data_IF_027117613509
#
_entry.id   IF_027117613509
#
_cell.length_a   1.000
_cell.length_b   1.000
_cell.length_c   1.000
_cell.angle_alpha   90.00
_cell.angle_beta   90.00
_cell.angle_gamma   90.00
#
_symmetry.space_group_name_H-M   'P 1'
#
loop_
_entity.id
_entity.type
_entity.pdbx_description
1 polymer ?
#
# COMPACT_ATOMS: atom_id res chain seq x y z
N UNK A 1 -27.68 24.05 -48.02
CA UNK A 1 -28.30 23.34 -49.55
C UNK A 1 -26.72 22.57 -49.94
N UNK A 2 -26.15 21.68 -49.41
CA UNK A 2 -25.51 20.49 -49.87
C UNK A 2 -25.50 19.86 -51.15
N UNK A 3 -24.32 20.28 -52.27
CA UNK A 3 -24.32 19.92 -53.33
C UNK A 3 -23.29 18.69 -53.34
N UNK A 4 -23.85 17.47 -53.28
CA UNK A 4 -22.92 16.43 -53.29
C UNK A 4 -22.48 15.57 -55.02
N UNK A 5 -21.38 16.04 -55.85
CA UNK A 5 -20.76 16.05 -56.68
C UNK A 5 -20.18 14.16 -56.51
N UNK A 6 -21.20 13.69 -56.95
CA UNK A 6 -20.60 12.18 -57.49
C UNK A 6 -19.39 12.19 -58.32
N UNK A 7 -18.40 11.52 -57.85
CA UNK A 7 -16.95 11.68 -59.02
C UNK A 7 -17.29 10.10 -59.23
N UNK A 8 -17.97 10.16 -60.45
CA UNK A 8 -17.69 9.08 -61.58
C UNK A 8 -16.58 8.41 -61.53
N UNK A 9 -16.60 7.07 -61.82
CA UNK A 9 -15.02 6.38 -62.09
C UNK A 9 -14.63 6.93 -63.32
N UNK A 10 -13.16 7.10 -63.48
CA UNK A 10 -12.55 7.02 -65.01
C UNK A 10 -12.87 6.43 -66.49
N UNK A 11 -12.99 5.10 -65.92
CA UNK A 11 -13.16 3.84 -66.58
C UNK A 11 -14.45 3.54 -66.94
N UNK A 12 -15.12 4.14 -66.92
CA UNK A 12 -16.37 3.89 -67.78
C UNK A 12 -16.56 4.57 -69.09
N UNK A 13 -16.01 4.18 -69.87
CA UNK A 13 -15.74 3.73 -71.75
C UNK A 13 -17.80 4.07 -71.43
N UNK A 14 -17.77 5.38 -72.29
CA UNK A 14 -19.30 6.23 -72.38
C UNK A 14 -19.21 5.78 -74.06
N UNK A 15 -20.21 4.65 -74.01
CA UNK A 15 -20.76 3.83 -75.43
C UNK A 15 -21.61 4.77 -75.72
N UNK A 16 -22.40 5.82 -74.95
CA UNK A 16 -23.08 6.58 -76.02
C UNK A 16 -22.65 8.22 -76.38
N UNK A 17 -21.48 8.29 -76.41
CA UNK A 17 -21.01 9.41 -77.77
C UNK A 17 -21.45 9.03 -78.74
N UNK A 18 -22.50 9.70 -79.70
CA UNK A 18 -22.76 9.64 -81.04
C UNK A 18 -21.44 8.94 -81.58
N UNK A 19 -21.28 7.95 -82.32
CA UNK A 19 -20.39 7.69 -83.42
C UNK A 19 -20.42 8.59 -84.96
N UNK A 20 -21.32 9.51 -85.08
CA UNK A 20 -20.93 10.45 -85.81
C UNK A 20 -19.65 11.08 -85.59
N UNK A 21 -18.97 11.19 -84.36
CA UNK A 21 -17.93 11.97 -83.91
C UNK A 21 -16.57 11.02 -84.23
N UNK A 22 -17.09 9.56 -84.79
CA UNK A 22 -15.89 8.76 -84.89
C UNK A 22 -15.96 7.90 -86.13
N UNK A 23 -17.18 8.65 -86.77
CA UNK A 23 -17.37 8.22 -88.52
C UNK A 23 -16.22 9.25 -89.16
N UNK A 24 -15.59 10.48 -89.06
CA UNK A 24 -14.40 10.92 -89.33
C UNK A 24 -12.93 10.48 -88.70
N UNK A 25 -13.11 9.87 -87.87
CA UNK A 25 -12.34 9.06 -87.11
C UNK A 25 -11.56 7.22 -87.84
N UNK A 26 -12.75 6.89 -88.71
CA UNK A 26 -12.65 5.89 -88.85
C UNK A 26 -11.70 5.60 -90.25
N UNK A 27 -11.05 6.86 -90.97
CA UNK A 27 -10.29 6.87 -91.57
C UNK A 27 -8.75 7.02 -90.38
N UNK A 28 -8.64 5.91 -90.26
CA UNK A 28 -7.05 5.84 -89.28
C UNK A 28 -6.13 6.44 -90.34
N UNK A 29 -5.48 7.11 -90.22
CA UNK A 29 -4.23 7.78 -91.55
C UNK A 29 -3.41 6.73 -91.33
N UNK A 30 -2.69 6.33 -91.92
CA UNK A 30 -1.45 5.20 -92.56
C UNK A 30 -0.41 5.32 -91.67
N UNK A 31 -0.02 5.05 -90.64
CA UNK A 31 1.20 4.69 -89.79
C UNK A 31 2.35 5.39 -90.93
N UNK A 32 2.67 6.72 -90.16
CA UNK A 32 4.02 7.49 -90.86
C UNK A 32 5.10 6.53 -91.28
N UNK A 33 5.27 6.43 -92.76
CA UNK A 33 6.23 5.32 -93.58
C UNK A 33 7.53 5.63 -92.90
N UNK A 34 7.98 4.81 -92.12
CA UNK A 34 9.43 3.89 -92.08
C UNK A 34 9.91 3.77 -93.00
N UNK A 35 11.48 4.07 -93.07
CA UNK A 35 12.37 3.35 -93.78
C UNK A 35 12.34 2.07 -93.21
N UNK A 36 12.98 1.05 -94.28
CA UNK A 36 13.10 -0.12 -93.55
C UNK A 36 14.38 -0.32 -92.53
N UNK A 37 15.51 0.57 -93.13
CA UNK A 37 16.83 0.90 -92.06
C UNK A 37 16.37 1.34 -90.57
N UNK A 38 15.79 2.67 -90.83
CA UNK A 38 14.82 2.58 -89.57
C UNK A 38 14.21 1.99 -88.53
N UNK A 39 13.11 0.82 -88.88
CA UNK A 39 12.47 -0.06 -88.70
C UNK A 39 13.33 -1.07 -88.05
N UNK A 40 14.53 -1.59 -88.45
CA UNK A 40 15.44 -2.31 -88.13
C UNK A 40 16.26 -1.81 -86.92
N UNK A 41 16.29 -0.47 -86.81
CA UNK A 41 17.52 0.13 -85.55
C UNK A 41 15.85 0.72 -84.23
N UNK A 42 15.10 0.76 -84.79
CA UNK A 42 13.89 0.83 -83.65
C UNK A 42 13.79 -0.69 -82.89
N UNK A 43 13.49 -1.83 -83.77
CA UNK A 43 13.39 -2.81 -83.07
C UNK A 43 14.09 -3.52 -82.41
N UNK A 44 16.07 -3.56 -83.12
CA UNK A 44 16.92 -3.66 -82.15
C UNK A 44 17.49 -2.90 -81.04
N UNK A 45 16.92 -1.28 -81.05
CA UNK A 45 16.99 -0.87 -79.51
C UNK A 45 15.84 -1.40 -78.98
N UNK A 46 14.37 -1.47 -79.45
CA UNK A 46 13.48 -1.69 -78.50
C UNK A 46 13.92 -3.12 -77.89
N UNK A 47 14.43 -3.82 -78.50
CA UNK A 47 14.58 -5.28 -78.00
C UNK A 47 15.55 -5.33 -76.91
N UNK A 48 16.50 -4.29 -76.69
CA UNK A 48 17.91 -4.45 -75.94
C UNK A 48 17.52 -3.63 -74.71
N UNK A 49 16.14 -2.28 -74.47
CA UNK A 49 15.48 -1.82 -73.64
C UNK A 49 14.47 -3.02 -73.14
N UNK A 50 14.06 -2.91 -73.48
CA UNK A 50 13.05 -4.59 -72.87
C UNK A 50 13.82 -5.45 -72.58
N UNK A 51 14.80 -6.08 -72.87
CA UNK A 51 15.96 -6.90 -72.16
C UNK A 51 15.94 -6.28 -70.68
N UNK A 52 16.29 -4.66 -71.11
CA UNK A 52 17.11 -4.07 -69.56
C UNK A 52 16.34 -4.41 -68.35
N UNK A 53 15.22 -3.59 -69.33
CA UNK A 53 13.93 -3.27 -68.32
C UNK A 53 13.13 -4.69 -67.66
N UNK A 54 13.21 -5.58 -68.26
CA UNK A 54 13.27 -7.29 -67.76
C UNK A 54 13.97 -7.19 -66.56
N UNK A 55 15.09 -7.09 -66.63
CA UNK A 55 16.22 -7.33 -66.11
C UNK A 55 16.07 -6.57 -64.19
N UNK A 56 15.80 -5.23 -64.73
CA UNK A 56 15.52 -4.26 -63.58
C UNK A 56 14.27 -5.19 -62.65
N UNK A 57 13.43 -5.76 -63.69
CA UNK A 57 11.90 -5.98 -62.85
C UNK A 57 12.22 -6.95 -62.32
N UNK A 58 13.30 -7.80 -63.20
CA UNK A 58 13.63 -9.04 -62.05
C UNK A 58 14.57 -9.28 -60.52
N UNK A 59 14.89 -7.74 -60.77
CA UNK A 59 15.91 -7.34 -59.79
C UNK A 59 14.79 -6.68 -58.59
N UNK A 60 14.31 -6.10 -58.86
CA UNK A 60 12.92 -5.37 -57.95
C UNK A 60 11.96 -6.12 -57.73
N UNK A 61 11.63 -7.65 -58.17
CA UNK A 61 11.09 -8.42 -57.62
C UNK A 61 11.53 -9.16 -56.76
N UNK A 62 12.66 -9.78 -56.58
CA UNK A 62 13.25 -10.21 -55.82
C UNK A 62 13.67 -9.20 -54.65
N UNK A 63 13.88 -8.34 -54.54
CA UNK A 63 14.40 -7.36 -53.30
C UNK A 63 12.73 -7.08 -52.69
N UNK A 64 11.72 -6.86 -53.43
CA UNK A 64 10.20 -6.76 -52.74
C UNK A 64 10.09 -8.47 -52.05
N UNK A 65 10.80 -9.27 -52.52
CA UNK A 65 10.23 -10.53 -52.35
C UNK A 65 11.47 -10.83 -50.62
N UNK A 66 12.62 -10.34 -50.67
CA UNK A 66 13.64 -10.37 -49.83
C UNK A 66 13.05 -9.52 -48.65
N UNK A 67 12.48 -8.66 -48.84
CA UNK A 67 11.93 -7.49 -47.97
C UNK A 67 10.74 -8.29 -46.97
N UNK A 68 9.66 -8.97 -47.81
CA UNK A 68 8.60 -9.92 -47.48
C UNK A 68 9.56 -11.16 -46.35
N UNK A 69 10.46 -11.40 -46.56
CA UNK A 69 11.13 -12.43 -45.96
C UNK A 69 11.22 -11.85 -44.81
N UNK A 70 11.69 -11.02 -44.75
CA UNK A 70 12.85 -9.99 -43.23
C UNK A 70 11.42 -9.64 -42.54
N UNK A 71 10.40 -9.49 -42.94
CA UNK A 71 8.90 -9.18 -41.96
C UNK A 71 8.67 -11.06 -41.38
N UNK A 72 8.73 -11.82 -41.99
CA UNK A 72 8.19 -13.12 -41.32
C UNK A 72 9.14 -13.64 -40.51
N UNK A 73 10.58 -13.26 -40.67
CA UNK A 73 11.79 -13.22 -39.69
C UNK A 73 11.12 -12.42 -38.36
N UNK A 74 10.80 -11.22 -38.34
CA UNK A 74 10.14 -10.15 -37.83
C UNK A 74 9.13 -10.49 -36.73
N UNK A 75 8.28 -11.40 -37.40
CA UNK A 75 7.24 -12.13 -36.71
C UNK A 75 7.32 -13.92 -36.42
N UNK A 76 8.61 -14.08 -36.37
CA UNK A 76 8.93 -15.22 -35.60
C UNK A 76 9.73 -14.62 -34.65
N UNK A 77 10.64 -13.57 -34.49
CA UNK A 77 10.86 -12.92 -33.65
C UNK A 77 10.24 -12.25 -32.25
N UNK A 78 8.99 -11.83 -32.63
CA UNK A 78 8.08 -11.12 -32.15
C UNK A 78 7.33 -12.14 -31.26
N UNK A 79 7.17 -13.70 -31.77
CA UNK A 79 6.50 -14.95 -30.93
C UNK A 79 7.67 -15.31 -29.95
N UNK A 80 8.76 -15.14 -30.50
CA UNK A 80 9.50 -15.86 -29.52
C UNK A 80 9.68 -14.90 -28.41
N UNK A 81 9.68 -13.52 -28.20
CA UNK A 81 9.67 -12.54 -27.19
C UNK A 81 8.33 -12.16 -26.53
N UNK A 82 7.06 -12.97 -26.96
CA UNK A 82 5.90 -13.26 -26.31
C UNK A 82 6.20 -14.03 -25.62
N UNK A 83 6.51 -15.80 -26.09
CA UNK A 83 6.70 -16.86 -25.36
C UNK A 83 7.72 -16.31 -24.13
N UNK A 84 8.87 -15.60 -24.37
CA UNK A 84 9.75 -15.45 -23.36
C UNK A 84 9.01 -14.70 -22.24
N UNK A 85 8.14 -13.76 -22.60
CA UNK A 85 7.69 -12.90 -21.93
C UNK A 85 6.95 -13.29 -21.12
N UNK A 86 6.12 -14.56 -21.55
CA UNK A 86 4.85 -15.32 -20.61
C UNK A 86 5.90 -16.69 -19.87
N UNK A 87 6.89 -16.85 -20.00
CA UNK A 87 7.93 -17.78 -19.35
C UNK A 87 7.99 -17.09 -18.42
N UNK A 88 8.81 -15.67 -18.11
CA UNK A 88 9.24 -14.68 -17.37
C UNK A 88 7.97 -14.34 -16.52
N UNK A 89 6.85 -13.97 -17.31
CA UNK A 89 5.88 -14.02 -15.75
C UNK A 89 5.44 -14.72 -15.09
N UNK A 90 5.34 -16.18 -15.53
CA UNK A 90 4.61 -17.29 -14.82
C UNK A 90 6.00 -17.63 -13.65
N UNK A 91 7.66 -17.46 -13.85
CA UNK A 91 8.18 -17.34 -12.70
C UNK A 91 8.24 -15.91 -11.73
N UNK A 92 7.89 -15.31 -12.14
CA UNK A 92 7.80 -14.07 -11.17
C UNK A 92 6.54 -13.87 -10.45
N UNK A 93 5.44 -14.66 -11.14
CA UNK A 93 4.27 -15.31 -10.33
C UNK A 93 4.85 -16.54 -9.16
N UNK A 94 5.20 -16.80 -9.88
CA UNK A 94 5.90 -18.38 -8.77
C UNK A 94 6.60 -17.96 -7.58
N UNK A 95 7.49 -17.16 -7.87
CA UNK A 95 8.36 -16.55 -6.84
C UNK A 95 7.72 -15.77 -6.18
N UNK A 96 6.33 -14.82 -6.17
CA UNK A 96 5.61 -14.15 -5.41
C UNK A 96 4.78 -15.05 -5.00
N UNK A 97 4.28 -16.24 -5.06
CA UNK A 97 3.75 -17.11 -4.12
C UNK A 97 4.65 -17.51 -2.94
N UNK A 98 5.53 -18.20 -3.49
CA UNK A 98 6.74 -17.97 -2.53
C UNK A 98 6.90 -17.29 -1.47
N UNK A 99 7.16 -16.16 -1.69
CA UNK A 99 7.33 -14.89 -0.45
C UNK A 99 6.13 -14.77 0.06
N UNK A 100 5.17 -14.73 -0.86
CA UNK A 100 3.79 -14.76 0.16
C UNK A 100 3.35 -15.92 1.01
N UNK A 101 3.83 -17.05 0.93
CA UNK A 101 3.70 -18.01 1.64
C UNK A 101 4.68 -17.88 2.82
N UNK A 102 5.81 -17.28 2.55
CA UNK A 102 6.98 -16.97 3.77
C UNK A 102 6.48 -15.75 4.62
N UNK A 103 5.80 -14.69 4.76
CA UNK A 103 5.94 -13.80 5.00
C UNK A 103 4.31 -14.12 5.87
N UNK A 104 3.29 -15.17 5.27
CA UNK A 104 2.41 -15.42 5.64
C UNK A 104 2.94 -16.05 7.27
N UNK A 105 3.70 -17.01 7.15
CA UNK A 105 4.48 -17.95 8.18
C UNK A 105 5.07 -17.15 9.13
N UNK A 106 5.86 -15.59 8.54
CA UNK A 106 6.29 -14.99 9.54
C UNK A 106 5.31 -13.79 10.53
N UNK A 107 4.23 -13.44 9.65
CA UNK A 107 2.94 -13.56 10.41
C UNK A 107 2.96 -14.11 11.37
N UNK A 108 2.41 -15.33 10.80
CA UNK A 108 1.78 -16.29 12.00
C UNK A 108 2.68 -16.49 13.43
N UNK A 109 4.09 -16.75 12.94
CA UNK A 109 4.78 -16.63 14.42
C UNK A 109 5.44 -15.31 15.35
N UNK A 110 5.03 -14.25 14.52
CA UNK A 110 5.02 -12.88 15.18
C UNK A 110 3.66 -12.57 16.08
N UNK A 111 2.66 -12.87 15.56
CA UNK A 111 1.54 -13.16 16.50
C UNK A 111 1.64 -13.90 17.48
N UNK A 112 1.83 -15.64 16.71
CA UNK A 112 2.17 -16.02 18.38
C UNK A 112 3.07 -15.92 19.43
N UNK A 113 4.22 -15.59 18.81
CA UNK A 113 5.04 -14.46 20.36
C UNK A 113 4.43 -13.39 20.95
N UNK A 114 2.99 -13.11 20.23
CA UNK A 114 3.62 -11.54 20.70
C UNK A 114 2.36 -12.00 21.66
N UNK A 115 1.12 -12.67 21.48
CA UNK A 115 0.25 -13.79 22.38
C UNK A 115 1.26 -14.16 23.56
N UNK A 116 1.87 -14.93 23.12
CA UNK A 116 3.18 -15.68 24.24
C UNK A 116 4.00 -13.88 25.50
N UNK A 117 4.05 -13.15 24.53
CA UNK A 117 4.95 -12.48 25.73
C UNK A 117 3.69 -11.15 26.39
N UNK A 118 2.19 -11.32 26.18
CA UNK A 118 0.92 -10.85 26.28
C UNK A 118 0.73 -11.73 27.72
N UNK A 119 0.66 -13.17 27.52
CA UNK A 119 0.58 -14.28 28.44
C UNK A 119 1.46 -14.50 29.59
N UNK A 120 2.77 -13.95 29.08
CA UNK A 120 3.92 -14.06 30.04
C UNK A 120 3.26 -12.43 31.08
N UNK A 121 3.54 -11.52 30.88
CA UNK A 121 3.23 -10.47 31.15
C UNK A 121 2.05 -10.31 32.31
N UNK A 122 0.83 -10.87 31.87
CA UNK A 122 0.08 -10.89 32.17
C UNK A 122 0.08 -11.75 33.83
N UNK A 123 0.65 -12.97 33.76
CA UNK A 123 0.85 -14.08 34.71
C UNK A 123 1.92 -13.53 35.41
N UNK A 124 2.80 -12.75 35.15
CA UNK A 124 3.96 -11.91 36.13
C UNK A 124 3.02 -11.23 36.43
N UNK A 125 2.46 -9.93 36.02
CA UNK A 125 1.26 -9.41 36.51
C UNK A 125 0.16 -9.90 37.83
N UNK A 126 -0.29 -11.08 38.08
CA UNK A 126 -1.34 -11.43 38.61
C UNK A 126 -0.11 -12.49 39.77
N UNK A 127 0.98 -12.59 39.22
CA UNK A 127 1.88 -13.59 40.46
C UNK A 127 2.15 -12.16 41.26
N UNK A 128 2.55 -10.99 40.80
CA UNK A 128 3.11 -9.96 41.48
C UNK A 128 1.96 -9.56 42.74
N UNK A 129 0.48 -9.27 42.23
CA UNK A 129 -1.16 -9.03 42.54
C UNK A 129 -0.96 -9.82 43.69
N UNK A 130 -0.68 -11.25 43.32
CA UNK A 130 -1.14 -12.21 44.27
C UNK A 130 0.28 -11.95 45.86
N UNK A 131 1.15 -11.24 45.59
CA UNK A 131 2.35 -11.56 46.36
C UNK A 131 2.02 -9.80 47.45
N UNK A 132 1.81 -9.06 46.54
CA UNK A 132 0.90 -8.24 47.24
C UNK A 132 0.32 -8.21 48.40
N UNK A 133 -0.91 -8.85 47.60
CA UNK A 133 -1.75 -9.57 48.79
C UNK A 133 -1.25 -10.32 49.69
N UNK A 134 0.20 -11.20 49.79
CA UNK A 134 0.38 -11.89 50.58
C UNK A 134 1.11 -10.74 51.78
N UNK A 135 1.18 -9.99 51.75
CA UNK A 135 1.63 -8.47 52.93
C UNK A 135 0.85 -9.18 54.13
N UNK A 136 0.09 -9.88 54.14
CA UNK A 136 -0.48 -10.73 55.37
C UNK A 136 0.46 -11.08 56.56
N UNK A 137 1.93 -10.84 56.16
CA UNK A 137 2.57 -11.51 57.20
C UNK A 137 3.03 -9.52 58.36
N UNK A 138 2.90 -8.70 57.42
CA UNK A 138 3.10 -7.08 57.87
C UNK A 138 1.94 -6.91 59.13
N UNK A 139 1.09 -7.07 58.42
CA UNK A 139 -0.68 -7.03 59.11
C UNK A 139 -0.82 -8.03 60.17
N UNK A 140 -0.29 -9.37 59.87
CA UNK A 140 -0.12 -10.34 61.38
C UNK A 140 0.71 -9.91 62.43
N UNK A 141 2.13 -9.37 62.37
CA UNK A 141 2.95 -8.03 63.01
C UNK A 141 2.45 -7.12 63.02
N UNK A 142 1.50 -6.30 62.52
CA UNK A 142 1.04 -4.97 63.24
C UNK A 142 0.03 -5.35 64.54
N UNK A 143 -0.57 -6.36 63.82
CA UNK A 143 -1.74 -6.95 64.88
C UNK A 143 -0.95 -7.88 66.39
N UNK A 144 -0.17 -7.80 66.08
CA UNK A 144 1.16 -9.28 66.86
C UNK A 144 1.15 -8.37 68.07
N UNK A 145 1.47 -6.72 67.49
CA UNK A 145 2.51 -5.79 68.11
C UNK A 145 1.31 -4.80 68.96
N UNK A 146 0.11 -4.62 68.36
CA UNK A 146 -1.35 -3.89 69.11
C UNK A 146 -1.12 -5.03 70.22
N UNK A 147 -1.60 -6.27 70.36
CA UNK A 147 -1.91 -7.17 70.89
C UNK A 147 -1.42 -7.30 72.07
N UNK A 148 -0.32 -6.47 72.42
CA UNK A 148 0.56 -6.73 73.39
C UNK A 148 0.18 -5.95 74.36
N UNK A 149 -0.36 -4.43 73.93
CA UNK A 149 -1.18 -3.50 74.77
C UNK A 149 -2.41 -3.37 74.78
N UNK A 150 -2.77 -5.03 74.67
CA UNK A 150 -4.58 -4.58 74.85
C UNK A 150 -4.87 -5.21 76.58
N UNK A 151 -5.68 -4.82 76.84
CA UNK A 151 -5.98 -5.11 78.68
C UNK A 151 -6.01 -6.60 79.18
N UNK A 152 -5.31 -7.24 79.42
CA UNK A 152 -5.42 -8.57 80.07
C UNK A 152 -6.32 -8.31 81.43
N UNK A 153 -6.86 -9.22 81.83
CA UNK A 153 -7.53 -9.51 83.42
C UNK A 153 -6.94 -9.17 84.12
N UNK A 154 -5.57 -9.80 84.77
CA UNK A 154 -4.60 -9.44 85.22
C UNK A 154 -3.97 -7.89 85.35
N UNK A 155 -4.26 -7.02 84.41
CA UNK A 155 -3.35 -5.60 84.54
C UNK A 155 -4.78 -4.54 84.65
N UNK A 156 -6.49 -5.45 84.40
CA UNK A 156 -7.21 -4.72 84.40
C UNK A 156 -7.50 -3.26 85.60
N UNK A 157 -6.89 -3.64 86.64
CA UNK A 157 -7.41 -2.70 87.74
C UNK A 157 -5.86 -1.48 87.53
N UNK A 158 -4.78 -2.15 87.20
CA UNK A 158 -3.84 -0.63 87.21
C UNK A 158 -3.59 -0.16 85.94
N UNK A 159 -5.15 -0.54 84.61
CA UNK A 159 -5.48 0.58 83.71
C UNK A 159 -6.59 1.31 84.37
N UNK A 160 -7.61 1.11 84.69
CA UNK A 160 -8.32 1.48 84.93
C UNK A 160 -7.53 2.98 85.60
N UNK A 161 -7.11 2.51 86.77
CA UNK A 161 -6.58 3.40 87.72
C UNK A 161 -5.50 4.37 86.21
N UNK A 162 -4.77 3.94 86.04
CA UNK A 162 -4.30 5.03 84.76
C UNK A 162 -5.12 5.72 84.05
N UNK A 163 -6.06 5.53 83.43
CA UNK A 163 -7.20 6.13 82.36
C UNK A 163 -7.95 6.77 83.26
N UNK A 164 -8.06 6.67 84.54
CA UNK A 164 -8.71 7.65 85.52
C UNK A 164 -7.84 8.97 86.09
N UNK A 165 -6.70 8.99 86.00
CA UNK A 165 -5.70 9.60 85.98
C UNK A 165 -5.20 10.94 84.65
N UNK A 166 -5.42 9.64 83.63
CA UNK A 166 -4.81 10.49 82.41
C UNK A 166 -6.15 10.77 81.36
N UNK A 167 -6.32 11.95 81.19
CA UNK A 167 -7.00 12.57 80.35
C UNK A 167 -6.62 12.65 78.84
N UNK A 168 -7.24 11.98 77.88
CA UNK A 168 -7.03 11.67 76.43
C UNK A 168 -8.38 12.80 75.84
N UNK A 169 -7.88 13.95 75.26
CA UNK A 169 -8.48 14.73 74.62
C UNK A 169 -8.38 14.76 73.02
N UNK A 170 -9.26 14.50 72.61
CA UNK A 170 -9.43 14.17 70.73
C UNK A 170 -10.68 15.16 70.14
N UNK A 171 -10.30 16.25 70.74
CA UNK A 171 -10.85 17.69 69.63
C UNK A 171 -9.68 18.46 69.25
N UNK A 172 -9.70 18.29 67.64
CA UNK A 172 -8.96 18.79 66.97
C UNK A 172 -10.06 19.86 66.29
N UNK A 173 -9.23 21.16 65.81
CA UNK A 173 -10.00 21.78 64.77
C UNK A 173 -9.13 21.73 63.33
N UNK A 174 -9.89 21.83 61.93
CA UNK A 174 -9.12 21.48 61.19
C UNK A 174 -9.18 23.27 60.12
N UNK A 175 -8.10 23.38 59.67
CA UNK A 175 -8.19 24.84 58.98
C UNK A 175 -8.69 24.46 57.40
N UNK A 176 -9.00 25.27 56.70
CA UNK A 176 -9.86 25.31 55.43
C UNK A 176 -7.91 24.95 54.62
N UNK A 177 -6.86 25.01 54.79
CA UNK A 177 -5.88 24.39 54.25
C UNK A 177 -5.71 23.11 54.85
N UNK A 178 -6.36 22.30 55.58
CA UNK A 178 -6.29 20.86 55.81
C UNK A 178 -5.61 20.78 57.02
N UNK A 179 -5.41 21.47 57.59
CA UNK A 179 -4.11 21.31 58.77
C UNK A 179 -5.11 21.37 60.19
N UNK A 180 -4.56 20.10 60.89
CA UNK A 180 -5.04 19.71 62.47
C UNK A 180 -4.33 20.48 63.20
N UNK A 181 -5.62 21.40 64.16
CA UNK A 181 -4.78 21.91 65.48
C UNK A 181 -5.73 21.69 66.51
N UNK A 182 -5.07 21.50 67.69
CA UNK A 182 -5.28 21.42 69.02
C UNK A 182 -6.12 22.36 69.44
N UNK A 183 -7.19 22.62 70.74
CA UNK A 183 -7.06 23.22 71.43
C UNK A 183 -6.65 24.33 71.87
N UNK A 184 -5.78 24.04 72.13
CA UNK A 184 -4.32 24.71 73.05
C UNK A 184 -3.24 25.61 70.95
N UNK A 185 -3.85 25.40 70.03
CA UNK A 185 -3.14 26.37 68.98
C UNK A 185 -2.29 25.42 68.56
N UNK A 186 -1.76 24.52 69.30
CA UNK A 186 -0.38 23.45 68.53
C UNK A 186 -0.98 22.72 67.40
N UNK A 187 -0.18 23.16 66.58
CA UNK A 187 -0.19 22.39 65.59
C UNK A 187 0.24 20.86 65.45
N UNK A 188 -0.68 19.56 65.07
CA UNK A 188 -0.62 18.37 65.65
C UNK A 188 0.49 17.93 64.09
N UNK A 189 1.62 17.68 64.11
CA UNK A 189 2.50 16.79 63.34
C UNK A 189 2.52 15.58 63.73
N UNK A 190 1.12 14.79 62.69
CA UNK A 190 1.35 13.49 62.88
C UNK A 190 2.51 12.84 61.85
N UNK A 191 3.73 12.44 63.07
CA UNK A 191 4.87 12.00 62.64
C UNK A 191 4.63 10.32 62.36
N UNK A 192 3.37 9.79 61.82
CA UNK A 192 3.15 8.95 61.32
C UNK A 192 2.97 8.65 59.27
N UNK A 193 4.11 8.59 59.45
CA UNK A 193 4.52 8.45 57.36
C UNK A 193 4.28 6.54 57.83
N UNK A 194 2.70 6.09 57.71
CA UNK A 194 2.62 5.34 57.02
C UNK A 194 0.79 5.03 56.70
N UNK A 195 0.68 4.96 55.46
CA UNK A 195 -0.35 4.34 55.14
C UNK A 195 -1.73 5.44 55.09
N UNK A 196 -1.30 6.51 54.12
CA UNK A 196 -2.78 7.40 53.92
C UNK A 196 -2.44 6.70 52.30
N UNK A 197 -3.57 5.87 51.99
CA UNK A 197 -4.26 5.34 50.93
C UNK A 197 -4.25 6.48 49.75
N UNK A 198 -3.16 6.64 49.00
CA UNK A 198 -2.82 7.77 47.87
C UNK A 198 -4.01 6.77 46.91
N UNK A 199 -5.30 7.40 47.34
CA UNK A 199 -6.50 7.77 46.29
C UNK A 199 -5.85 8.86 45.14
N UNK A 200 -5.14 7.70 44.27
CA UNK A 200 -4.77 9.03 42.98
C UNK A 200 -5.98 9.27 42.50
N UNK A 201 -6.14 10.55 42.96
CA UNK A 201 -6.95 11.34 41.48
C UNK A 201 -6.17 11.45 40.18
N UNK A 202 -7.38 10.34 39.69
CA UNK A 202 -7.44 10.38 38.19
C UNK A 202 -7.60 11.79 37.31
N UNK A 203 -6.49 12.36 37.46
CA UNK A 203 -6.39 13.84 36.74
C UNK A 203 -6.17 13.34 35.21
N UNK A 204 -8.06 12.64 34.54
CA UNK A 204 -7.91 12.59 32.66
C UNK A 204 -7.73 14.33 32.25
N UNK A 205 -6.17 14.54 32.36
CA UNK A 205 -6.51 15.07 31.37
C UNK A 205 -6.51 14.56 30.02
N UNK A 206 -7.20 15.25 29.44
CA UNK A 206 -7.86 15.11 27.83
C UNK A 206 -6.73 15.21 27.24
N UNK A 207 -5.59 14.40 26.94
CA UNK A 207 -4.78 14.60 25.40
C UNK A 207 -5.95 15.08 24.24
N UNK A 208 -5.87 15.97 23.98
CA UNK A 208 -5.99 16.17 22.59
C UNK A 208 -4.66 15.68 21.48
N UNK A 209 -4.78 14.62 21.12
CA UNK A 209 -4.25 14.20 20.01
C UNK A 209 -4.87 14.11 18.83
N UNK A 210 -5.03 15.66 18.25
CA UNK A 210 -5.15 15.63 17.12
C UNK A 210 -4.97 14.59 15.84
N UNK A 211 -5.58 13.62 15.79
CA UNK A 211 -5.20 12.88 14.28
C UNK A 211 -5.58 13.43 13.25
N UNK A 212 -4.19 13.62 12.46
CA UNK A 212 -4.27 14.02 11.28
C UNK A 212 -4.90 13.18 10.55
N UNK A 213 -6.03 13.54 9.64
CA UNK A 213 -6.94 12.34 9.02
C UNK A 213 -5.50 12.10 7.98
N UNK A 214 -5.60 10.51 7.81
CA UNK A 214 -4.82 10.18 6.68
C UNK A 214 -5.25 10.39 4.92
N UNK A 215 -4.42 10.65 4.62
CA UNK A 215 -4.78 11.36 3.43
C UNK A 215 -5.01 12.87 2.27
N UNK A 216 -4.22 13.67 2.71
CA UNK A 216 -3.46 15.36 2.40
C UNK A 216 -1.92 15.05 1.49
N UNK A 217 -2.43 13.97 0.18
CA UNK A 217 -1.22 14.21 -0.98
C UNK A 217 -0.70 15.32 -1.27
N UNK A 218 0.55 15.28 -1.39
CA UNK A 218 1.60 16.37 -1.54
C UNK A 218 1.15 16.65 -3.28
N UNK A 219 0.09 17.65 -3.88
CA UNK A 219 0.33 17.93 -4.86
C UNK A 219 1.02 19.49 -4.91
N UNK A 220 2.66 19.94 -5.12
CA UNK A 220 3.11 21.22 -5.14
C UNK A 220 3.63 21.21 -6.86
N UNK A 221 2.73 22.09 -7.25
CA UNK A 221 3.00 22.96 -8.60
C UNK A 221 4.49 23.58 -8.57
#
# INVERSE_FOLDING_TARGET
>A
MTTIRLKLPSNLYRPWKPLYRQRSKKQKDPPAPYTPLEQQIYDNAKVKFDERVNILKAIFTKETQSLSTKSRFAQLQLKAEEQEFRQLISMVNQENERLLAVRREDERVALEEEERIRSQVLNVLSEKEFREHLNVEEEVKQMKNESRSWINPNDLSREIERMLNEKHDYNFSIDLAGKKRTQSGKEIVEDNKSKLVSISSFESEPKNVARKPPGASKYEE
#
